data_IF_123836797597
#
_entry.id   IF_123836797597
#
_cell.length_a   1.000
_cell.length_b   1.000
_cell.length_c   1.000
_cell.angle_alpha   90.00
_cell.angle_beta   90.00
_cell.angle_gamma   90.00
#
_symmetry.space_group_name_H-M   'P 1'
#
loop_
_entity.id
_entity.type
_entity.pdbx_description
1 polymer ?
#
# COMPACT_ATOMS: atom_id res chain seq x y z
N UNK A 1 -6.12 15.03 67.16
CA UNK A 1 -5.44 13.97 65.98
C UNK A 1 -6.74 13.00 65.54
N UNK A 2 -7.64 13.90 64.62
CA UNK A 2 -7.35 13.36 63.36
C UNK A 2 -8.11 12.05 63.05
N UNK A 3 -9.67 12.32 62.93
CA UNK A 3 -10.20 11.08 62.15
C UNK A 3 -10.37 11.64 60.88
N UNK A 4 -9.57 11.01 59.45
CA UNK A 4 -9.76 11.38 57.98
C UNK A 4 -10.01 10.30 57.43
N UNK A 5 -10.87 9.91 56.93
CA UNK A 5 -12.02 9.49 55.66
C UNK A 5 -10.93 9.37 54.93
N UNK A 6 -10.76 7.68 54.37
CA UNK A 6 -10.41 7.38 53.16
C UNK A 6 -11.10 6.02 52.76
N UNK A 7 -11.81 6.90 52.00
CA UNK A 7 -12.82 5.64 51.01
C UNK A 7 -11.78 5.23 50.31
N UNK A 8 -11.65 3.98 50.41
CA UNK A 8 -10.97 3.24 49.03
C UNK A 8 -11.99 3.04 47.28
N UNK A 9 -11.77 4.72 46.83
CA UNK A 9 -12.18 5.01 45.91
C UNK A 9 -11.31 3.62 44.99
N UNK A 10 -12.02 3.07 44.17
CA UNK A 10 -11.78 1.54 43.32
C UNK A 10 -11.49 2.43 42.12
N UNK A 11 -10.45 2.56 41.47
CA UNK A 11 -9.95 3.20 40.05
C UNK A 11 -10.88 2.50 39.34
N UNK A 12 -11.90 3.36 39.15
CA UNK A 12 -13.08 3.42 38.51
C UNK A 12 -12.72 2.61 36.76
N UNK A 13 -13.04 1.11 37.07
CA UNK A 13 -12.76 0.15 35.44
C UNK A 13 -13.66 0.78 34.69
N UNK A 14 -13.77 1.60 33.80
CA UNK A 14 -14.51 2.22 33.22
C UNK A 14 -13.51 2.97 31.44
N UNK A 15 -12.88 2.30 30.97
CA UNK A 15 -12.77 2.19 29.52
C UNK A 15 -11.96 1.10 29.21
N UNK A 16 -12.53 -0.41 29.25
CA UNK A 16 -12.57 -1.44 28.89
C UNK A 16 -13.41 -1.40 27.43
N UNK A 17 -13.29 -0.34 26.55
CA UNK A 17 -13.96 -1.01 25.59
C UNK A 17 -13.19 -1.93 24.35
N UNK A 18 -14.09 -3.10 24.53
CA UNK A 18 -13.83 -4.47 24.28
C UNK A 18 -12.84 -4.15 22.78
N UNK A 19 -11.07 -4.64 22.50
CA UNK A 19 -10.83 -4.38 21.56
C UNK A 19 -11.22 -4.48 20.38
N UNK A 20 -11.96 -5.21 20.06
CA UNK A 20 -12.25 -6.37 19.37
C UNK A 20 -13.38 -5.55 18.67
N UNK A 21 -14.39 -5.36 18.65
CA UNK A 21 -15.41 -4.25 17.82
C UNK A 21 -14.43 -2.79 17.05
N UNK A 22 -13.76 -2.53 18.53
CA UNK A 22 -12.82 -0.93 17.59
C UNK A 22 -11.73 -1.78 16.37
N UNK A 23 -11.16 -2.82 16.57
CA UNK A 23 -10.47 -3.43 15.49
C UNK A 23 -11.03 -3.74 14.09
N UNK A 24 -11.86 -4.68 14.42
CA UNK A 24 -12.85 -4.76 13.25
C UNK A 24 -13.50 -3.64 12.26
N UNK A 25 -13.98 -2.65 13.09
CA UNK A 25 -14.32 -1.27 12.42
C UNK A 25 -13.30 -0.74 11.80
N UNK A 26 -12.07 -0.83 12.30
CA UNK A 26 -10.83 0.10 11.98
C UNK A 26 -10.39 -1.00 10.99
N UNK A 27 -10.82 -2.60 10.57
CA UNK A 27 -10.48 -3.09 9.40
C UNK A 27 -11.02 -2.72 8.32
N UNK A 28 -12.69 -2.91 8.42
CA UNK A 28 -13.86 -1.90 7.65
C UNK A 28 -13.08 -1.14 6.96
N UNK A 29 -13.29 -0.04 7.79
CA UNK A 29 -12.58 1.57 7.54
C UNK A 29 -11.76 1.39 6.55
N UNK A 30 -10.37 0.73 6.58
CA UNK A 30 -9.19 0.71 6.00
C UNK A 30 -9.23 0.04 4.39
N UNK A 31 -10.09 -1.09 4.66
CA UNK A 31 -10.39 -1.82 3.88
C UNK A 31 -11.14 -0.98 2.50
N UNK A 32 -12.28 -0.16 3.15
CA UNK A 32 -12.84 1.06 2.21
C UNK A 32 -11.84 1.81 1.69
N UNK A 33 -11.21 2.66 2.45
CA UNK A 33 -9.90 3.22 1.99
C UNK A 33 -8.88 2.55 0.46
N UNK A 34 -8.73 1.41 0.95
CA UNK A 34 -7.97 0.97 -0.10
C UNK A 34 -8.64 0.40 -1.29
N UNK A 35 -9.96 -0.19 -1.25
CA UNK A 35 -10.82 -0.38 -2.48
C UNK A 35 -11.50 1.26 -2.97
N UNK A 36 -10.96 2.46 -2.79
CA UNK A 36 -11.28 3.60 -3.16
C UNK A 36 -9.83 4.31 -3.82
N UNK A 37 -8.37 3.71 -3.16
CA UNK A 37 -7.50 4.14 -3.98
C UNK A 37 -7.07 3.04 -4.79
N UNK A 38 -7.70 1.82 -4.95
CA UNK A 38 -7.55 1.06 -6.63
C UNK A 38 -8.47 1.66 -7.29
N UNK A 39 -8.97 2.58 -7.55
CA UNK A 39 -10.22 3.22 -8.56
C UNK A 39 -9.41 4.64 -8.75
N UNK A 40 -8.66 5.14 -7.95
CA UNK A 40 -8.14 6.39 -7.98
C UNK A 40 -6.63 5.80 -8.98
N UNK A 41 -5.95 4.70 -8.29
CA UNK A 41 -4.56 4.47 -9.12
C UNK A 41 -4.70 4.28 -9.89
N UNK A 42 -6.22 3.30 -10.82
CA UNK A 42 -6.63 3.31 -12.24
C UNK A 42 -6.71 4.48 -13.16
N UNK A 43 -6.96 4.99 -12.24
CA UNK A 43 -7.49 6.73 -13.25
C UNK A 43 -6.35 7.31 -12.83
N UNK A 44 -5.39 7.26 -12.10
CA UNK A 44 -4.44 8.04 -12.31
C UNK A 44 -3.02 7.40 -13.49
N UNK A 45 -3.11 5.80 -13.92
CA UNK A 45 -2.61 6.03 -14.86
C UNK A 45 -3.36 5.98 -15.97
N UNK A 46 -4.37 5.94 -15.94
CA UNK A 46 -4.98 6.27 -17.30
C UNK A 46 -4.60 7.84 -17.95
N UNK A 47 -4.71 8.59 -16.40
CA UNK A 47 -4.47 10.26 -17.05
C UNK A 47 -3.04 10.24 -17.23
N UNK A 48 -2.56 9.52 -16.34
CA UNK A 48 -0.99 9.85 -16.87
C UNK A 48 -0.11 8.92 -18.57
N UNK A 49 -0.79 8.31 -18.99
CA UNK A 49 -0.63 8.26 -20.46
C UNK A 49 -1.79 8.89 -21.33
N UNK A 50 -2.51 9.18 -21.16
CA UNK A 50 -3.43 10.29 -21.81
C UNK A 50 -2.55 11.81 -22.09
N UNK A 51 -1.84 12.11 -20.82
CA UNK A 51 -1.51 13.24 -20.57
C UNK A 51 -0.15 12.95 -21.46
N UNK A 52 0.74 11.83 -21.76
CA UNK A 52 2.22 11.59 -21.71
C UNK A 52 1.61 11.69 -23.96
N UNK A 53 0.51 11.41 -24.21
CA UNK A 53 0.38 11.26 -25.61
C UNK A 53 1.52 9.96 -26.13
N UNK A 54 1.75 10.03 -27.72
CA UNK A 54 2.55 9.35 -28.15
C UNK A 54 3.73 9.10 -27.89
N UNK A 55 4.27 8.12 -27.67
CA UNK A 55 3.70 6.32 -27.88
C UNK A 55 3.46 6.01 -26.74
N UNK A 56 3.39 6.71 -25.68
CA UNK A 56 2.69 6.17 -24.87
C UNK A 56 0.81 5.29 -24.43
N UNK A 57 0.06 6.27 -25.08
CA UNK A 57 -1.33 6.18 -25.29
C UNK A 57 -1.50 5.00 -26.60
N UNK A 58 -0.12 4.69 -27.32
CA UNK A 58 -0.38 3.67 -28.54
C UNK A 58 -0.97 2.34 -27.76
N UNK A 59 -1.90 1.51 -28.74
CA UNK A 59 -2.06 0.15 -28.23
C UNK A 59 -0.81 -0.20 -28.71
N UNK A 60 -0.49 -1.63 -28.02
CA UNK A 60 1.09 -1.92 -28.24
C UNK A 60 2.58 -1.67 -27.62
N UNK A 61 2.77 -0.15 -27.35
CA UNK A 61 3.58 0.08 -27.09
C UNK A 61 4.13 -0.52 -25.65
N UNK A 62 5.18 -1.33 -25.39
CA UNK A 62 5.81 -1.65 -24.23
C UNK A 62 7.37 -0.69 -24.38
N UNK A 63 6.95 -0.10 -22.84
CA UNK A 63 8.06 0.79 -22.34
C UNK A 63 9.09 0.26 -22.49
N UNK A 64 10.31 1.00 -22.51
CA UNK A 64 11.86 -0.10 -21.85
C UNK A 64 11.53 -0.33 -20.50
N UNK A 65 12.30 -1.18 -19.92
CA UNK A 65 12.28 -1.69 -18.29
C UNK A 65 13.68 -0.78 -18.08
N UNK A 66 12.89 0.12 -16.76
CA UNK A 66 13.37 0.98 -15.76
C UNK A 66 13.53 0.92 -14.33
N UNK A 67 14.73 0.91 -13.73
CA UNK A 67 14.22 0.31 -12.59
C UNK A 67 13.78 1.33 -11.89
N UNK A 68 13.14 1.60 -10.69
CA UNK A 68 12.43 2.80 -10.20
C UNK A 68 13.04 2.05 -8.61
N UNK A 69 14.16 3.42 -8.37
CA UNK A 69 14.68 2.99 -6.74
C UNK A 69 13.56 3.10 -5.38
N UNK A 70 14.13 2.15 -4.50
CA UNK A 70 13.17 2.04 -3.46
C UNK A 70 11.78 1.11 -3.83
N UNK A 71 11.24 0.79 -5.09
CA UNK A 71 10.47 0.38 -4.99
C UNK A 71 10.47 -0.70 -5.38
N UNK A 72 10.20 -2.20 -4.54
CA UNK A 72 10.60 -2.98 -4.87
C UNK A 72 9.83 -3.72 -5.94
N UNK A 73 9.89 -4.49 -7.01
CA UNK A 73 9.21 -5.08 -8.27
C UNK A 73 7.99 -6.12 -7.51
N UNK A 74 7.53 -5.99 -7.60
CA UNK A 74 5.93 -6.87 -7.29
C UNK A 74 6.22 -7.92 -6.96
N UNK A 75 6.52 -8.34 -5.48
CA UNK A 75 6.60 -9.94 -5.65
C UNK A 75 5.56 -10.64 -5.78
N UNK A 76 6.06 -11.76 -6.39
CA UNK A 76 4.83 -12.92 -6.58
C UNK A 76 3.75 -13.23 -5.20
N UNK A 77 2.65 -13.03 -5.45
CA UNK A 77 2.00 -13.30 -4.10
C UNK A 77 1.98 -14.04 -3.39
N UNK A 78 1.65 -13.84 -2.49
CA UNK A 78 2.10 -14.94 -0.91
C UNK A 78 1.84 -15.91 -0.57
N UNK A 79 0.60 -16.64 -2.03
CA UNK A 79 0.02 -18.17 -2.18
C UNK A 79 1.03 -19.05 -2.25
N UNK A 80 1.37 -19.65 -0.96
CA UNK A 80 2.09 -21.21 -0.92
C UNK A 80 3.78 -21.12 -0.40
N UNK A 81 3.84 -19.51 0.20
CA UNK A 81 5.08 -19.57 0.40
C UNK A 81 5.00 -19.16 2.19
N UNK A 82 5.88 -20.26 2.71
CA UNK A 82 6.37 -19.96 4.19
C UNK A 82 6.39 -18.44 4.69
N UNK A 83 6.09 -18.23 6.19
CA UNK A 83 6.17 -17.65 6.79
C UNK A 83 8.01 -16.53 6.58
N UNK A 84 9.02 -17.25 6.89
CA UNK A 84 10.50 -16.89 6.40
C UNK A 84 10.73 -16.88 4.86
N UNK A 85 9.78 -17.09 4.07
CA UNK A 85 10.00 -17.02 2.90
C UNK A 85 9.14 -15.52 1.99
N UNK A 86 8.39 -15.07 3.24
CA UNK A 86 7.47 -14.23 2.50
C UNK A 86 8.38 -12.43 3.37
N UNK A 87 9.14 -13.26 4.68
CA UNK A 87 9.99 -11.99 5.26
C UNK A 87 11.15 -11.67 4.48
N UNK A 88 11.60 -12.77 4.19
CA UNK A 88 12.73 -12.79 3.02
C UNK A 88 12.52 -11.72 1.82
N UNK A 89 11.42 -12.68 1.18
CA UNK A 89 11.22 -11.24 -0.12
C UNK A 89 10.59 -10.03 0.17
N UNK A 90 10.30 -9.51 1.28
CA UNK A 90 10.37 -8.31 1.66
C UNK A 90 11.54 -7.41 2.71
N UNK A 91 12.35 -8.44 2.69
CA UNK A 91 13.71 -7.67 3.02
C UNK A 91 15.01 -7.51 1.64
N UNK A 92 13.80 -7.78 0.47
CA UNK A 92 14.72 -7.03 -0.40
C UNK A 92 15.64 -5.98 -0.71
N UNK A 93 16.68 -5.56 -0.63
CA UNK A 93 17.68 -4.46 -0.55
C UNK A 93 16.76 -3.38 -1.45
N UNK A 94 16.37 -2.53 -0.93
CA UNK A 94 15.88 -0.99 -0.75
C UNK A 94 17.25 -0.04 -1.10
N UNK A 95 18.03 -0.30 -2.50
CA UNK A 95 19.03 0.00 -3.30
C UNK A 95 18.79 1.37 -3.61
N UNK A 96 18.73 2.32 -2.37
CA UNK A 96 18.45 3.67 -2.89
C UNK A 96 19.19 4.88 -3.77
N UNK A 97 19.39 3.87 -4.92
CA UNK A 97 20.47 4.34 -6.02
C UNK A 97 19.65 5.22 -7.09
N UNK A 98 18.27 5.22 -7.60
CA UNK A 98 17.78 5.97 -8.65
C UNK A 98 17.22 7.45 -8.63
N UNK A 99 16.99 7.96 -7.03
CA UNK A 99 16.64 9.11 -6.80
C UNK A 99 17.61 10.12 -7.93
N UNK A 100 18.72 10.18 -7.70
CA UNK A 100 19.74 10.70 -8.49
C UNK A 100 19.82 10.70 -10.06
N UNK A 101 19.17 9.30 -10.80
CA UNK A 101 18.75 9.23 -12.11
C UNK A 101 17.98 10.07 -12.68
N UNK A 102 16.65 11.06 -12.24
CA UNK A 102 15.79 11.47 -12.77
C UNK A 102 16.32 12.83 -13.09
N UNK A 103 17.31 13.85 -12.96
CA UNK A 103 17.93 15.05 -13.42
C UNK A 103 18.75 14.66 -14.40
N UNK A 104 19.36 13.54 -14.62
CA UNK A 104 20.13 12.94 -16.12
C UNK A 104 20.05 12.73 -17.00
N UNK A 105 18.61 11.84 -17.01
CA UNK A 105 17.89 11.42 -18.18
C UNK A 105 16.87 12.64 -18.45
N UNK A 106 17.08 12.24 -20.16
CA UNK A 106 16.13 12.97 -20.89
C UNK A 106 15.21 13.01 -20.50
N UNK A 107 13.96 13.81 -21.08
CA UNK A 107 12.28 14.02 -20.90
C UNK A 107 12.08 12.54 -21.08
N UNK A 108 12.32 11.74 -22.34
CA UNK A 108 11.50 10.39 -22.22
C UNK A 108 11.87 9.71 -21.39
N UNK A 109 12.98 8.98 -20.88
CA UNK A 109 13.23 8.62 -19.55
C UNK A 109 12.23 8.90 -18.31
N UNK A 110 12.46 10.05 -18.56
CA UNK A 110 11.89 10.97 -17.47
C UNK A 110 9.62 10.39 -17.00
N UNK A 111 9.48 10.64 -18.27
CA UNK A 111 8.04 10.03 -18.99
C UNK A 111 7.93 8.41 -18.77
N UNK A 112 8.75 7.61 -19.10
CA UNK A 112 8.83 6.19 -18.44
C UNK A 112 8.97 5.68 -17.48
N UNK A 113 9.46 6.55 -16.33
CA UNK A 113 9.68 6.89 -14.92
C UNK A 113 8.35 6.67 -14.59
N UNK A 114 7.94 7.80 -14.95
CA UNK A 114 6.51 8.27 -14.13
C UNK A 114 5.49 7.16 -14.50
N UNK A 115 5.21 6.35 -15.83
CA UNK A 115 4.32 5.44 -16.39
C UNK A 115 4.57 4.54 -15.57
N UNK A 116 6.02 4.04 -14.60
CA UNK A 116 6.21 2.58 -13.98
C UNK A 116 5.92 2.63 -12.39
N UNK A 117 6.16 4.37 -12.14
CA UNK A 117 5.46 4.59 -10.53
C UNK A 117 3.95 4.62 -10.81
N UNK A 118 3.46 4.89 -11.84
CA UNK A 118 1.79 4.91 -11.49
C UNK A 118 1.67 3.53 -11.64
N UNK A 119 2.09 2.86 -12.40
CA UNK A 119 1.98 1.51 -12.52
C UNK A 119 2.46 0.61 -11.37
N UNK A 120 3.64 1.06 -10.74
CA UNK A 120 3.51 0.12 -9.65
C UNK A 120 2.70 0.40 -8.07
N UNK A 121 2.35 1.73 -7.81
CA UNK A 121 1.18 1.91 -7.02
C UNK A 121 0.23 1.20 -7.42
N UNK A 122 -0.44 1.46 -8.60
CA UNK A 122 -1.72 0.46 -9.09
C UNK A 122 -1.92 -0.74 -8.35
N UNK A 123 -0.40 -1.74 -8.85
CA UNK A 123 -0.56 -2.90 -8.05
C UNK A 123 -0.12 -3.44 -6.79
N UNK A 124 0.35 -2.50 -6.61
CA UNK A 124 0.67 -2.23 -4.87
C UNK A 124 -0.63 -2.08 -4.33
N UNK A 125 -1.35 -1.01 -4.79
CA UNK A 125 -2.82 -0.52 -3.81
C UNK A 125 -3.61 -2.19 -4.18
N UNK A 126 -3.97 -2.56 -4.79
CA UNK A 126 -4.69 -3.68 -5.33
C UNK A 126 -4.65 -4.62 -4.73
N UNK A 127 -3.27 -5.27 -4.28
CA UNK A 127 -3.02 -6.20 -3.08
C UNK A 127 -3.20 -5.63 -2.09
N UNK A 128 -2.77 -4.44 -1.56
CA UNK A 128 -3.17 -4.15 -0.19
C UNK A 128 -4.38 -4.20 -0.05
N UNK A 129 -5.37 -3.97 -0.74
CA UNK A 129 -7.04 -4.06 -0.68
C UNK A 129 -7.21 -5.37 -0.47
N UNK A 130 -6.56 -6.86 -1.75
CA UNK A 130 -6.93 -7.89 -1.54
C UNK A 130 -6.37 -8.64 0.10
N UNK A 131 -5.37 -8.26 0.48
CA UNK A 131 -4.96 -8.71 1.58
C UNK A 131 -5.63 -8.29 2.95
N UNK A 132 -5.95 -6.93 2.64
CA UNK A 132 -7.08 -6.46 3.79
C UNK A 132 -8.74 -6.77 4.01
N UNK A 133 -8.76 -7.44 2.78
CA UNK A 133 -9.93 -8.31 2.22
C UNK A 133 -10.37 -9.44 3.09
N UNK A 134 -9.20 -10.26 3.28
CA UNK A 134 -8.89 -11.37 4.28
C UNK A 134 -9.30 -10.95 5.69
N UNK A 135 -8.88 -9.80 5.88
CA UNK A 135 -9.22 -9.63 7.41
C UNK A 135 -10.53 -9.36 7.59
N UNK A 136 -11.71 -9.28 6.52
CA UNK A 136 -12.66 -8.60 6.95
C UNK A 136 -13.36 -9.60 7.27
N UNK A 137 -14.59 -9.54 8.27
CA UNK A 137 -15.18 -10.84 9.20
C UNK A 137 -16.35 -10.65 8.03
N UNK A 138 -16.43 -11.85 7.20
CA UNK A 138 -17.47 -12.40 6.40
C UNK A 138 -17.32 -12.94 5.58
N UNK A 139 -16.03 -12.66 4.62
CA UNK A 139 -15.49 -12.72 2.86
C UNK A 139 -15.85 -13.82 2.34
N UNK A 140 -15.77 -14.17 1.47
CA UNK A 140 -16.69 -15.82 0.91
C UNK A 140 -15.75 -17.16 1.00
N UNK A 141 -16.00 -18.25 1.72
CA UNK A 141 -15.32 -19.31 1.83
C UNK A 141 -15.37 -19.70 0.36
#
# INVERSE_FOLDING_TARGET
>A
MSQREGSLEDPQADSSISPLPHLEAKIHQTHSLARLLTKYAEQLLQEYVQHQGDPFGLPGFSPPWLPVAGLSAPAPGHAGLTTPERLQLDAGPATAAAATASTAAGVFPAKVLGLRVCGLYREWVSRTEADLSQLVPGGPA
#
